data_IF_091303941725
#
_entry.id   IF_091303941725
#
_cell.length_a   1.000
_cell.length_b   1.000
_cell.length_c   1.000
_cell.angle_alpha   90.00
_cell.angle_beta   90.00
_cell.angle_gamma   90.00
#
_symmetry.space_group_name_H-M   'P 1'
#
loop_
_entity.id
_entity.type
_entity.pdbx_description
1 polymer ?
#
# COMPACT_ATOMS: atom_id res chain seq x y z
N UNK A 1 -13.23 9.81 -20.40
CA UNK A 1 -12.68 8.57 -19.64
C UNK A 1 -11.94 9.03 -19.03
N UNK A 2 -11.83 8.55 -17.61
CA UNK A 2 -10.84 8.64 -16.43
C UNK A 2 -9.63 7.66 -16.62
N UNK A 3 -8.74 8.66 -16.05
CA UNK A 3 -7.32 7.99 -16.38
C UNK A 3 -7.21 6.54 -15.52
N UNK A 4 -6.20 5.66 -15.82
CA UNK A 4 -6.15 4.61 -14.60
C UNK A 4 -5.69 5.04 -12.61
N UNK A 5 -4.97 5.78 -12.55
CA UNK A 5 -5.20 6.75 -11.14
C UNK A 5 -6.09 6.96 -10.91
N UNK A 6 -7.18 7.47 -11.80
CA UNK A 6 -8.52 7.84 -11.23
C UNK A 6 -9.86 6.71 -11.41
N UNK A 7 -9.20 5.93 -11.77
CA UNK A 7 -10.27 4.77 -11.68
C UNK A 7 -9.93 3.52 -10.43
N UNK A 8 -8.28 3.91 -9.90
CA UNK A 8 -8.11 2.67 -9.09
C UNK A 8 -8.83 3.79 -7.96
N UNK A 9 -8.87 5.20 -7.54
CA UNK A 9 -9.65 5.88 -6.40
C UNK A 9 -10.79 5.76 -6.30
N UNK A 10 -11.41 5.93 -7.56
CA UNK A 10 -13.07 5.76 -7.59
C UNK A 10 -13.09 4.13 -7.16
N UNK A 11 -12.14 3.29 -7.49
CA UNK A 11 -12.65 1.65 -6.87
C UNK A 11 -12.31 1.68 -5.28
N UNK A 12 -11.35 2.12 -4.91
CA UNK A 12 -11.11 1.77 -3.69
C UNK A 12 -11.94 3.35 -2.57
N UNK A 13 -12.73 4.17 -3.16
CA UNK A 13 -13.62 5.20 -2.76
C UNK A 13 -14.90 4.36 -2.32
N UNK A 14 -15.41 3.12 -3.02
CA UNK A 14 -16.14 2.37 -3.19
C UNK A 14 -16.12 1.78 -1.44
N UNK A 15 -15.34 1.13 -0.79
CA UNK A 15 -15.08 0.30 0.13
C UNK A 15 -15.27 1.61 1.20
N UNK A 16 -15.24 2.68 1.39
CA UNK A 16 -15.81 3.57 2.26
C UNK A 16 -16.86 3.72 2.83
N UNK A 17 -17.76 3.12 2.10
CA UNK A 17 -19.20 3.24 1.99
C UNK A 17 -19.65 2.07 2.81
N UNK A 18 -18.93 0.70 1.86
CA UNK A 18 -19.23 -0.61 2.71
C UNK A 18 -17.96 -1.44 2.69
N UNK A 19 -17.11 -0.87 4.01
CA UNK A 19 -15.92 -1.39 4.05
C UNK A 19 -15.91 -3.20 4.34
N UNK A 20 -14.58 -3.63 3.30
CA UNK A 20 -14.76 -5.38 3.60
C UNK A 20 -14.12 -5.40 5.08
N UNK A 21 -13.89 -6.68 5.98
CA UNK A 21 -13.19 -7.05 6.90
C UNK A 21 -11.31 -6.73 6.67
N UNK A 22 -11.18 -7.33 5.10
CA UNK A 22 -9.29 -7.41 4.93
C UNK A 22 -10.09 -7.18 3.44
N UNK A 23 -8.95 -6.29 2.80
CA UNK A 23 -8.76 -5.74 2.06
C UNK A 23 -7.55 -5.91 1.38
N UNK A 24 -7.27 -6.33 0.08
CA UNK A 24 -5.71 -7.22 -0.62
C UNK A 24 -5.60 -6.20 -1.64
N UNK A 25 -4.85 -5.36 -1.71
CA UNK A 25 -3.93 -4.18 -2.78
C UNK A 25 -3.03 -4.65 -3.93
N UNK A 26 -3.16 -5.27 -4.77
CA UNK A 26 -1.69 -5.36 -5.93
C UNK A 26 -1.37 -3.93 -6.18
N UNK A 27 -0.29 -3.57 -6.36
CA UNK A 27 0.69 -2.26 -7.29
C UNK A 27 -0.74 -1.16 -6.89
N UNK A 28 -1.14 -0.90 -5.97
CA UNK A 28 -2.15 0.11 -5.93
C UNK A 28 -1.62 1.49 -6.48
N UNK A 29 -0.57 1.95 -6.37
CA UNK A 29 -0.04 3.28 -6.65
C UNK A 29 1.15 3.18 -8.32
N UNK A 30 0.87 1.93 -9.07
CA UNK A 30 1.81 2.04 -10.17
C UNK A 30 1.51 2.34 -11.08
N UNK A 31 2.19 3.35 -11.84
CA UNK A 31 2.11 3.63 -12.91
C UNK A 31 1.31 5.16 -12.79
N UNK A 32 1.03 5.70 -11.58
CA UNK A 32 0.80 7.00 -11.03
C UNK A 32 1.71 8.01 -10.93
N UNK A 33 0.97 9.65 -11.02
CA UNK A 33 1.81 10.53 -11.01
C UNK A 33 2.20 10.75 -9.51
N UNK A 34 2.47 11.87 -8.54
CA UNK A 34 2.81 11.52 -7.25
C UNK A 34 1.36 11.97 -6.90
N UNK A 35 0.52 13.20 -7.20
CA UNK A 35 -0.28 13.58 -7.06
C UNK A 35 -1.32 12.12 -6.63
N UNK A 36 -1.73 11.46 -7.17
CA UNK A 36 -2.42 10.57 -7.66
C UNK A 36 -2.23 9.40 -6.34
N UNK A 37 -1.11 9.06 -6.63
CA UNK A 37 -0.23 8.20 -5.77
C UNK A 37 -0.57 8.76 -3.93
N UNK A 38 -0.51 9.96 -3.74
CA UNK A 38 -1.16 10.68 -2.86
C UNK A 38 -2.69 10.42 -2.07
N UNK A 39 -3.13 10.76 -3.15
CA UNK A 39 -4.91 10.01 -2.97
C UNK A 39 -5.16 8.85 -2.65
N UNK A 40 -4.45 8.56 -3.60
CA UNK A 40 -4.34 6.21 -2.94
C UNK A 40 -3.94 6.06 -1.75
N UNK A 41 -3.29 6.96 -1.41
CA UNK A 41 -2.46 6.48 0.09
C UNK A 41 -3.26 7.29 0.97
N UNK A 42 -3.76 8.16 0.90
CA UNK A 42 -5.02 8.62 2.13
C UNK A 42 -6.01 8.22 2.46
N UNK A 43 -6.58 7.59 1.15
CA UNK A 43 -7.66 6.84 0.73
C UNK A 43 -7.01 5.78 1.67
N UNK A 44 -6.34 4.72 1.47
CA UNK A 44 -6.29 3.77 2.15
C UNK A 44 -5.90 3.63 3.89
N UNK A 45 -5.16 4.86 4.18
CA UNK A 45 -4.79 5.38 5.33
C UNK A 45 -6.71 5.35 6.13
N UNK A 46 -7.26 6.31 5.14
CA UNK A 46 -8.67 6.44 5.84
C UNK A 46 -9.31 5.24 6.18
N UNK A 47 -9.09 3.91 5.19
CA UNK A 47 -10.19 2.43 5.50
C UNK A 47 -9.20 2.01 6.89
N UNK A 48 -7.76 1.77 6.71
CA UNK A 48 -6.92 1.45 8.02
C UNK A 48 -7.86 2.04 9.31
N UNK A 49 -7.87 3.49 9.30
CA UNK A 49 -8.50 4.31 10.35
C UNK A 49 -9.83 3.34 10.86
N UNK A 50 -10.72 3.26 10.32
CA UNK A 50 -11.77 2.68 10.20
C UNK A 50 -11.85 1.43 10.56
N UNK A 51 -10.54 1.16 10.64
CA UNK A 51 -10.42 -0.44 11.59
C UNK A 51 -10.55 -1.79 9.80
N UNK A 52 -10.25 -1.46 8.97
CA UNK A 52 -9.77 -2.46 7.96
C UNK A 52 -8.81 -3.26 7.85
N UNK A 53 -8.27 -4.38 7.86
CA UNK A 53 -6.92 -5.19 8.34
C UNK A 53 -7.13 -4.67 6.43
N UNK A 54 -5.39 -4.59 6.15
CA UNK A 54 -4.96 -3.92 4.45
C UNK A 54 -3.53 -4.84 4.24
N UNK A 55 -3.50 -5.67 3.00
CA UNK A 55 -2.42 -6.44 2.68
C UNK A 55 -1.95 -5.49 1.23
N UNK A 56 -0.92 -5.13 1.34
CA UNK A 56 -0.44 -3.93 0.43
C UNK A 56 0.64 -4.84 -0.17
N UNK A 57 0.97 -5.24 -1.66
CA UNK A 57 1.53 -5.87 -2.56
C UNK A 57 2.16 -4.54 -3.41
N UNK A 58 3.68 -4.34 -3.35
CA UNK A 58 4.33 -3.23 -3.91
C UNK A 58 5.89 -3.74 -4.31
N UNK A 59 5.91 -2.94 -5.22
CA UNK A 59 7.42 -2.93 -5.74
C UNK A 59 7.82 -1.56 -5.70
N UNK A 60 7.05 -0.95 -5.24
CA UNK A 60 7.44 0.50 -5.08
C UNK A 60 7.51 0.62 -3.10
N UNK A 61 9.02 1.05 -2.97
CA UNK A 61 9.16 1.16 -1.64
C UNK A 61 8.99 2.29 -1.00
N UNK A 62 8.54 3.60 -1.83
CA UNK A 62 8.11 4.45 -1.03
C UNK A 62 6.42 4.64 -1.06
N UNK A 63 5.63 3.88 -1.75
CA UNK A 63 4.38 3.17 -1.06
C UNK A 63 4.33 2.44 -0.18
N UNK A 64 5.21 1.54 -0.01
CA UNK A 64 4.98 0.04 1.29
C UNK A 64 5.51 1.25 2.32
N UNK A 65 6.32 2.16 2.33
CA UNK A 65 6.76 2.75 3.98
C UNK A 65 5.71 3.91 3.80
N UNK A 66 5.07 4.44 3.06
CA UNK A 66 3.87 5.32 3.30
C UNK A 66 2.78 4.94 4.10
N UNK A 67 2.82 3.60 4.09
CA UNK A 67 1.55 2.60 4.66
C UNK A 67 1.72 1.58 5.50
N UNK A 68 2.68 0.91 5.39
CA UNK A 68 2.70 0.23 6.36
C UNK A 68 3.19 0.08 7.95
N UNK A 69 2.47 -0.92 8.81
CA UNK A 69 2.82 -1.10 9.76
C UNK A 69 3.70 -2.07 10.12
N UNK A 70 3.65 -3.16 9.14
CA UNK A 70 4.51 -4.27 8.85
C UNK A 70 5.32 -4.21 7.56
N UNK A 71 6.49 -4.52 7.64
CA UNK A 71 6.54 -4.96 5.81
C UNK A 71 7.78 -6.42 6.04
N UNK A 72 6.87 -7.34 4.96
CA UNK A 72 7.58 -8.32 4.89
C UNK A 72 8.28 -8.53 3.41
N UNK A 73 9.65 -8.65 3.09
CA UNK A 73 10.07 -8.78 1.78
C UNK A 73 10.33 -10.20 1.73
N UNK A 74 10.25 -10.05 -0.02
CA UNK A 74 9.91 -11.85 -0.38
C UNK A 74 10.77 -11.52 -1.61
N UNK A 75 11.46 -12.15 -1.47
CA UNK A 75 12.45 -12.54 -2.70
C UNK A 75 12.56 -14.40 -3.41
N UNK A 76 12.38 -14.27 -4.95
CA UNK A 76 12.00 -15.80 -5.37
C UNK A 76 11.39 -16.69 -4.30
N UNK A 77 10.31 -16.80 -4.33
CA UNK A 77 9.12 -17.16 -3.28
C UNK A 77 9.43 -17.20 -1.79
N UNK A 78 10.20 -16.63 -1.07
CA UNK A 78 10.89 -16.63 0.11
C UNK A 78 10.81 -15.34 0.91
N UNK A 79 10.64 -15.32 2.03
CA UNK A 79 10.40 -14.28 3.41
C UNK A 79 11.88 -14.34 3.72
N UNK A 80 12.79 -13.18 3.20
CA UNK A 80 14.11 -12.68 3.35
C UNK A 80 14.11 -11.56 5.24
N UNK A 81 13.44 -10.91 4.65
CA UNK A 81 13.10 -9.87 6.02
C UNK A 81 11.95 -9.46 6.91
N UNK A 82 11.52 -9.24 7.91
CA UNK A 82 10.84 -8.86 8.52
C UNK A 82 10.77 -7.35 9.11
N UNK A 83 10.16 -5.80 9.00
CA UNK A 83 9.98 -5.05 9.52
C UNK A 83 9.31 -4.26 10.39
N UNK A 84 9.02 -4.27 11.66
CA UNK A 84 7.88 -3.50 12.74
C UNK A 84 8.13 -2.41 12.84
N UNK A 85 7.39 -1.47 13.13
CA UNK A 85 7.88 -0.37 14.17
C UNK A 85 8.81 0.59 13.92
N UNK A 86 9.71 0.65 14.88
CA UNK A 86 10.72 1.50 14.60
C UNK A 86 11.75 0.63 13.80
N UNK A 87 11.93 -0.30 13.31
CA UNK A 87 12.78 -1.27 12.46
C UNK A 87 12.75 -0.79 11.04
N UNK A 88 11.40 -0.16 10.27
CA UNK A 88 10.84 0.28 9.31
C UNK A 88 11.74 1.66 8.77
N UNK A 89 12.76 1.14 7.49
CA UNK A 89 13.49 2.53 7.36
C UNK A 89 13.29 2.16 5.77
N UNK A 90 13.77 3.00 5.19
CA UNK A 90 14.15 2.87 3.34
C UNK A 90 15.31 2.26 3.32
N UNK A 91 16.62 3.03 4.02
CA UNK A 91 17.91 1.82 3.28
C UNK A 91 17.75 0.74 4.02
N UNK A 92 17.11 0.27 5.16
CA UNK A 92 16.91 -1.16 5.46
C UNK A 92 16.32 -1.82 4.20
N UNK A 93 15.29 -1.42 3.86
CA UNK A 93 13.98 -2.30 2.81
C UNK A 93 14.68 -2.13 1.95
N UNK A 94 15.45 -1.08 1.06
CA UNK A 94 16.65 -1.06 0.01
C UNK A 94 17.63 -2.15 -0.03
N UNK A 95 18.00 -2.56 1.53
CA UNK A 95 19.60 -3.64 1.43
C UNK A 95 18.63 -4.88 1.40
N UNK A 96 17.44 -5.37 1.96
CA UNK A 96 16.51 -6.32 1.63
C UNK A 96 16.11 -7.17 0.59
N UNK A 97 15.48 -5.79 -0.38
CA UNK A 97 15.19 -6.06 -1.53
C UNK A 97 16.06 -6.76 -2.58
#
# INVERSE_FOLDING_TARGET
>A
MLSGGNQQKVALAKWLSYPPRLLVLCEPTRGMDVGAKNDVINIVRDLRARGLAIIVLSTEPETVLSLADRIIVLKRGSVVREFAGETISKDRLLEAA
#
